data_IF_316493428037
#
_entry.id   IF_316493428037
#
_cell.length_a   1.000
_cell.length_b   1.000
_cell.length_c   1.000
_cell.angle_alpha   90.00
_cell.angle_beta   90.00
_cell.angle_gamma   90.00
#
_symmetry.space_group_name_H-M   'P 1'
#
loop_
_entity.id
_entity.type
_entity.pdbx_description
1 polymer ?
#
# COMPACT_ATOMS: atom_id res chain seq x y z
N UNK A 1 7.82 11.15 3.34
CA UNK A 1 6.72 10.82 3.96
C UNK A 1 5.33 10.65 3.51
N UNK A 2 5.33 12.07 2.78
CA UNK A 2 3.95 12.02 1.69
C UNK A 2 3.83 11.35 0.89
N UNK A 3 4.64 10.41 0.70
CA UNK A 3 4.09 9.61 -0.66
C UNK A 3 3.70 8.40 0.18
N UNK A 4 4.47 7.86 0.92
CA UNK A 4 4.05 6.64 1.33
C UNK A 4 2.63 6.76 2.46
N UNK A 5 2.55 8.09 3.15
CA UNK A 5 1.11 8.15 3.50
C UNK A 5 0.25 8.59 2.49
N UNK A 6 0.52 8.81 1.69
CA UNK A 6 -0.86 9.10 0.26
C UNK A 6 -1.06 7.75 -0.15
N UNK A 7 -0.41 7.01 -0.86
CA UNK A 7 -0.18 5.89 -1.38
C UNK A 7 -0.12 4.65 -1.32
N UNK A 8 0.18 4.30 -0.08
CA UNK A 8 0.75 2.88 0.68
C UNK A 8 -0.12 2.78 1.59
N UNK A 9 -0.18 3.88 3.12
CA UNK A 9 -0.58 3.54 4.15
C UNK A 9 -2.07 3.58 4.06
N UNK A 10 -2.79 2.95 5.06
CA UNK A 10 -4.41 2.40 5.06
C UNK A 10 -5.07 3.44 6.00
N UNK A 11 -6.00 3.95 5.33
CA UNK A 11 -6.75 5.49 6.05
C UNK A 11 -8.40 4.80 6.11
N UNK A 12 -8.93 4.78 7.02
CA UNK A 12 -10.60 4.41 7.25
C UNK A 12 -10.82 5.42 6.44
N UNK A 13 -12.22 4.83 5.75
CA UNK A 13 -13.53 5.56 4.75
C UNK A 13 -13.88 6.61 5.72
N UNK A 14 -13.87 7.38 6.03
CA UNK A 14 -15.24 8.60 6.93
C UNK A 14 -15.76 8.81 5.78
N UNK A 15 -17.49 8.53 6.30
CA UNK A 15 -18.31 9.18 5.38
C UNK A 15 -19.05 10.21 5.66
N UNK A 16 -18.01 10.87 6.04
CA UNK A 16 -18.37 12.36 6.14
C UNK A 16 -17.67 13.26 6.37
N UNK A 17 -16.25 13.44 5.06
CA UNK A 17 -15.73 14.77 4.86
C UNK A 17 -14.35 15.30 5.50
N UNK A 18 -14.12 15.20 6.93
CA UNK A 18 -13.39 14.98 7.42
C UNK A 18 -12.09 13.95 7.53
N UNK A 19 -10.65 13.98 6.62
CA UNK A 19 -9.95 13.11 6.72
C UNK A 19 -10.22 12.02 7.88
N UNK A 20 -9.74 10.38 6.89
CA UNK A 20 -9.64 9.30 7.35
C UNK A 20 -8.25 9.32 8.62
N UNK A 21 -8.50 8.44 9.19
CA UNK A 21 -7.56 8.34 10.49
C UNK A 21 -6.83 7.26 9.97
N UNK A 22 -5.63 6.48 10.34
CA UNK A 22 -4.40 5.74 9.60
C UNK A 22 -5.41 4.43 10.48
N UNK A 23 -5.54 3.63 9.98
CA UNK A 23 -6.29 2.28 9.72
C UNK A 23 -5.27 1.34 11.12
N UNK A 24 -5.66 0.83 12.41
CA UNK A 24 -4.67 -0.21 12.68
C UNK A 24 -4.91 -1.40 12.26
N UNK A 25 -3.53 -1.32 11.58
CA UNK A 25 -3.22 -2.33 10.52
C UNK A 25 -1.39 -2.87 10.83
N UNK A 26 -1.22 -4.39 10.40
CA UNK A 26 0.15 -4.42 10.42
C UNK A 26 1.51 -3.42 9.26
N UNK A 27 0.29 -2.89 8.54
CA UNK A 27 1.16 -2.32 7.38
C UNK A 27 1.82 -0.61 8.10
N UNK A 28 0.86 -0.18 8.26
CA UNK A 28 1.12 1.27 8.85
C UNK A 28 1.49 0.87 10.63
N UNK A 29 1.80 -0.14 11.17
CA UNK A 29 2.24 -0.17 12.07
C UNK A 29 4.15 -0.16 11.41
N UNK A 30 3.76 -1.18 10.85
CA UNK A 30 5.73 -1.25 9.99
C UNK A 30 6.25 -0.09 9.71
N UNK A 31 5.23 1.26 9.46
CA UNK A 31 5.36 2.45 8.54
C UNK A 31 5.87 3.21 9.62
N UNK A 32 4.53 3.43 11.18
CA UNK A 32 5.04 3.93 12.14
C UNK A 32 6.15 3.71 12.84
N UNK A 33 6.65 2.52 12.98
CA UNK A 33 7.79 1.91 13.07
C UNK A 33 9.07 2.39 13.05
N UNK A 34 9.12 2.26 11.13
CA UNK A 34 10.15 2.92 10.33
C UNK A 34 10.58 4.26 10.41
N UNK A 35 9.68 4.82 10.84
CA UNK A 35 9.56 6.20 10.33
C UNK A 35 10.17 6.75 12.08
N UNK A 36 9.48 6.17 13.15
CA UNK A 36 10.32 6.49 14.79
C UNK A 36 11.59 5.96 14.38
N UNK A 37 12.61 4.75 13.93
CA UNK A 37 13.38 4.43 14.46
C UNK A 37 14.40 5.27 13.09
N UNK A 38 14.14 5.70 11.99
CA UNK A 38 14.47 6.77 11.26
C UNK A 38 14.82 7.62 11.96
N UNK A 39 13.31 8.59 12.59
CA UNK A 39 13.21 9.71 13.24
C UNK A 39 14.85 9.91 14.33
N UNK A 40 14.66 9.05 14.98
CA UNK A 40 15.59 8.65 16.41
C UNK A 40 16.88 8.31 15.93
N UNK A 41 17.37 7.90 15.17
CA UNK A 41 18.65 7.85 14.18
C UNK A 41 19.21 9.12 14.03
N UNK A 42 18.11 10.08 13.23
CA UNK A 42 18.44 10.96 12.18
C UNK A 42 19.04 12.02 13.41
N UNK A 43 18.22 12.10 14.71
CA UNK A 43 18.46 12.83 15.31
C UNK A 43 19.84 13.08 16.44
N UNK A 44 19.87 11.88 16.69
CA UNK A 44 21.84 11.62 16.68
C UNK A 44 22.43 11.31 16.13
N UNK A 45 22.60 11.09 14.58
CA UNK A 45 23.48 11.57 13.95
C UNK A 45 23.88 12.57 13.05
N UNK A 46 22.55 13.60 12.89
CA UNK A 46 22.83 14.93 12.75
C UNK A 46 21.98 15.69 13.34
N UNK A 47 22.47 16.02 14.43
CA UNK A 47 21.58 17.02 15.69
C UNK A 47 21.95 18.42 15.03
N UNK A 48 22.88 18.89 14.54
CA UNK A 48 22.95 20.18 13.38
C UNK A 48 21.72 20.46 12.68
N UNK A 49 21.02 19.30 11.75
CA UNK A 49 20.04 19.22 10.90
C UNK A 49 18.79 18.75 11.86
N UNK A 50 18.52 18.44 13.37
CA UNK A 50 17.65 18.00 13.95
C UNK A 50 17.02 19.27 14.75
N UNK A 51 17.85 20.70 14.71
CA UNK A 51 17.88 21.52 15.05
C UNK A 51 17.36 22.74 14.35
N UNK A 52 17.13 22.24 12.98
CA UNK A 52 16.80 22.82 11.91
C UNK A 52 15.12 23.52 12.15
N UNK A 53 15.39 24.80 12.35
CA UNK A 53 13.47 25.00 12.38
C UNK A 53 12.85 24.99 11.43
N UNK A 54 11.61 24.39 11.55
CA UNK A 54 10.35 24.54 10.36
C UNK A 54 9.99 26.11 9.56
N UNK A 55 10.04 25.75 8.71
CA UNK A 55 8.82 26.33 7.96
C UNK A 55 7.28 26.46 8.78
N UNK A 56 6.60 25.97 8.87
CA UNK A 56 5.28 25.09 9.43
C UNK A 56 5.66 24.45 10.51
N UNK A 57 4.48 24.95 11.69
CA UNK A 57 5.08 23.91 12.92
C UNK A 57 4.49 22.81 12.59
N UNK A 58 4.70 21.33 12.84
CA UNK A 58 4.26 20.24 13.56
C UNK A 58 3.01 20.63 14.69
N UNK A 59 1.58 20.21 13.98
CA UNK A 59 0.71 20.15 14.51
C UNK A 59 0.04 18.89 15.16
N UNK A 60 -0.36 18.63 16.51
CA UNK A 60 -0.97 17.34 16.37
C UNK A 60 -1.48 17.07 18.05
N UNK A 61 -2.84 16.41 17.97
CA UNK A 61 -3.70 16.43 19.26
C UNK A 61 -3.00 15.43 19.69
N UNK A 62 -2.21 15.20 21.01
CA UNK A 62 -1.62 14.36 21.83
C UNK A 62 -2.46 13.69 22.87
N UNK A 63 -1.98 12.65 23.03
CA UNK A 63 -2.80 11.65 24.14
C UNK A 63 -1.70 12.16 25.60
N UNK A 64 -0.47 12.73 25.93
CA UNK A 64 -0.01 12.81 26.54
C UNK A 64 -0.97 14.38 27.31
N UNK A 65 -0.54 14.14 28.86
CA UNK A 65 -1.03 14.79 29.85
C UNK A 65 0.50 15.57 30.00
N UNK A 66 0.27 16.70 30.83
CA UNK A 66 1.61 17.39 31.17
C UNK A 66 2.65 17.34 32.08
N UNK A 67 2.18 16.46 32.60
CA UNK A 67 2.78 15.93 33.61
C UNK A 67 3.96 14.73 33.43
N UNK A 68 3.45 14.54 31.73
CA UNK A 68 4.35 13.57 31.33
C UNK A 68 5.24 13.96 30.56
N UNK A 69 5.20 15.16 30.18
CA UNK A 69 6.29 16.03 29.15
C UNK A 69 7.16 16.51 29.93
N UNK A 70 8.13 16.48 29.12
CA UNK A 70 9.40 17.15 30.40
C UNK A 70 9.65 18.83 30.14
N UNK A 71 10.26 19.26 30.79
CA UNK A 71 10.75 20.62 30.63
C UNK A 71 9.74 21.69 30.48
N UNK A 72 8.52 21.47 30.42
CA UNK A 72 7.50 22.56 29.93
C UNK A 72 7.49 23.61 31.25
N UNK A 73 6.89 24.69 30.77
CA UNK A 73 6.87 25.96 32.24
C UNK A 73 5.51 26.62 31.15
N UNK A 74 4.97 26.50 32.29
CA UNK A 74 3.13 27.46 32.79
C UNK A 74 3.28 28.98 32.02
N UNK A 75 2.92 29.04 30.60
CA UNK A 75 3.13 30.70 30.44
C UNK A 75 1.68 31.13 30.52
N UNK A 76 0.04 30.33 30.26
CA UNK A 76 -0.73 31.13 30.46
C UNK A 76 -1.94 30.19 30.88
N UNK A 77 -3.18 30.05 31.46
CA UNK A 77 -3.89 29.27 31.60
C UNK A 77 -3.84 28.36 31.65
N UNK A 78 -4.04 27.96 29.95
CA UNK A 78 -4.31 26.89 29.38
C UNK A 78 -2.65 26.45 28.14
N UNK A 79 -1.74 27.91 28.50
CA UNK A 79 -0.37 27.76 27.39
C UNK A 79 0.48 27.28 28.17
N UNK A 80 1.59 25.91 27.71
CA UNK A 80 2.60 26.04 27.76
C UNK A 80 3.79 25.86 27.09
N UNK A 81 5.43 26.65 27.38
CA UNK A 81 6.32 26.24 26.60
C UNK A 81 7.01 25.62 27.17
N UNK A 82 8.41 25.05 26.16
CA UNK A 82 9.38 24.48 26.66
C UNK A 82 11.01 25.29 27.23
N UNK A 83 10.97 24.90 28.38
CA UNK A 83 12.15 26.15 29.41
C UNK A 83 13.38 25.96 28.08
N UNK A 84 13.41 25.60 27.32
CA UNK A 84 14.81 25.64 26.60
C UNK A 84 15.14 26.02 25.59
N UNK A 85 14.16 27.27 25.32
CA UNK A 85 13.89 28.57 24.84
C UNK A 85 13.73 28.45 23.17
N UNK A 86 13.20 26.51 23.24
CA UNK A 86 13.10 26.41 21.42
C UNK A 86 11.40 26.31 21.91
N UNK A 87 10.66 26.68 20.27
CA UNK A 87 9.38 27.29 20.32
C UNK A 87 8.34 26.03 20.36
N UNK A 88 8.35 25.16 21.38
CA UNK A 88 7.43 23.82 21.28
C UNK A 88 5.83 24.62 22.02
N UNK A 89 5.05 24.54 21.54
CA UNK A 89 3.41 25.42 22.44
C UNK A 89 2.77 23.71 22.38
N UNK A 90 2.32 23.69 23.76
CA UNK A 90 1.53 23.05 24.10
C UNK A 90 0.18 22.98 24.84
N UNK A 91 -1.07 23.57 24.18
CA UNK A 91 -2.28 24.05 24.75
C UNK A 91 -2.97 22.48 25.43
N UNK A 92 -3.64 23.09 26.85
CA UNK A 92 -4.63 22.08 26.97
C UNK A 92 -6.08 22.59 26.29
N UNK A 93 -6.61 21.34 26.16
CA UNK A 93 -8.54 21.60 25.02
C UNK A 93 -9.12 21.60 26.35
N UNK A 94 -10.43 22.15 25.84
CA UNK A 94 -11.14 22.07 27.26
C UNK A 94 -12.07 20.84 27.17
N UNK A 95 -12.17 20.06 26.60
CA UNK A 95 -13.00 19.26 26.12
C UNK A 95 -12.64 17.68 26.29
N UNK A 96 -11.43 17.41 26.67
CA UNK A 96 -11.11 16.18 27.28
C UNK A 96 -9.28 16.60 27.28
N UNK A 97 -8.92 15.19 27.88
CA UNK A 97 -7.31 15.77 28.72
C UNK A 97 -5.91 15.47 27.53
N UNK A 98 -6.74 15.91 26.40
CA UNK A 98 -5.79 16.28 24.80
C UNK A 98 -5.05 17.40 25.25
N UNK A 99 -3.49 17.53 25.21
CA UNK A 99 -2.96 18.40 23.93
C UNK A 99 -2.60 18.52 23.34
N UNK A 100 -3.20 19.84 22.33
CA UNK A 100 -2.49 20.02 21.30
C UNK A 100 -1.10 21.03 21.18
N UNK A 101 -0.38 19.77 20.92
CA UNK A 101 0.91 20.18 20.41
C UNK A 101 1.85 20.88 18.97
N UNK A 102 2.31 22.20 19.13
CA UNK A 102 2.46 22.58 17.81
C UNK A 102 4.61 22.56 18.29
N UNK A 103 5.32 21.50 17.57
CA UNK A 103 6.46 21.67 17.22
C UNK A 103 7.08 21.91 16.19
N UNK A 104 8.23 23.08 16.31
CA UNK A 104 8.83 23.42 15.22
C UNK A 104 10.62 22.67 14.53
N UNK A 105 10.63 21.99 15.47
CA UNK A 105 12.17 21.20 15.12
C UNK A 105 12.30 19.61 15.47
N UNK A 106 12.85 18.96 14.89
CA UNK A 106 12.95 17.31 14.92
C UNK A 106 12.95 16.67 16.14
N UNK A 107 14.28 17.13 16.91
CA UNK A 107 15.05 16.81 18.00
C UNK A 107 13.73 17.41 19.07
N UNK A 108 13.26 18.08 19.12
CA UNK A 108 11.74 18.34 19.83
C UNK A 108 10.64 17.18 19.85
N UNK A 109 10.52 17.06 18.32
CA UNK A 109 9.82 16.45 17.87
C UNK A 109 9.92 14.59 18.39
N UNK A 110 11.21 14.26 18.36
CA UNK A 110 11.74 13.02 18.75
C UNK A 110 11.80 12.71 20.28
N UNK A 111 11.76 14.23 21.20
CA UNK A 111 12.03 13.85 22.48
C UNK A 111 10.55 13.30 23.27
N UNK A 112 9.56 14.52 22.24
CA UNK A 112 8.35 14.75 22.74
C UNK A 112 7.61 13.47 22.58
N UNK A 113 8.08 12.81 21.68
CA UNK A 113 7.60 11.09 21.20
C UNK A 113 8.24 10.23 21.77
N UNK A 114 9.64 10.42 22.51
CA UNK A 114 10.17 9.41 23.77
C UNK A 114 9.61 9.76 24.84
N UNK A 115 9.31 10.64 25.39
CA UNK A 115 8.51 11.16 26.82
C UNK A 115 7.23 10.09 26.52
N UNK A 116 6.48 9.86 25.46
CA UNK A 116 5.38 8.57 25.48
C UNK A 116 5.17 7.17 26.09
N UNK A 117 6.95 6.70 26.39
CA UNK A 117 7.46 5.50 26.71
C UNK A 117 6.21 4.52 25.70
N UNK A 118 5.47 4.03 26.27
CA UNK A 118 4.90 2.92 25.82
C UNK A 118 4.18 3.01 24.56
N UNK A 119 3.59 4.39 24.33
CA UNK A 119 2.13 5.16 23.03
C UNK A 119 3.38 6.06 22.69
N UNK A 120 4.25 5.47 21.80
CA UNK A 120 5.07 6.14 20.78
C UNK A 120 4.56 6.04 19.22
N UNK A 121 4.15 4.78 19.22
CA UNK A 121 3.41 4.65 17.52
C UNK A 121 2.07 5.33 17.60
N UNK A 122 1.13 5.15 18.92
CA UNK A 122 -0.02 6.29 19.02
C UNK A 122 0.36 7.07 19.24
N UNK A 123 1.37 8.13 19.47
CA UNK A 123 1.41 9.52 19.72
C UNK A 123 1.98 10.16 17.75
N UNK A 124 2.92 8.99 17.42
CA UNK A 124 3.13 9.15 16.69
C UNK A 124 2.34 9.21 15.41
N UNK A 125 1.40 7.99 15.26
CA UNK A 125 0.17 8.05 14.92
C UNK A 125 -0.86 9.21 14.37
N UNK A 126 -1.05 10.11 15.76
CA UNK A 126 -1.71 11.25 16.00
C UNK A 126 -0.95 12.37 15.13
N UNK A 127 0.54 12.47 15.06
CA UNK A 127 1.23 13.66 14.54
C UNK A 127 1.19 12.94 13.13
N UNK A 128 1.28 12.20 12.64
CA UNK A 128 1.36 11.65 11.15
C UNK A 128 -0.20 11.97 10.84
N UNK A 129 -1.53 11.87 11.12
CA UNK A 129 -2.98 12.11 11.02
C UNK A 129 -3.08 13.58 10.63
N UNK A 130 -2.38 14.49 11.37
CA UNK A 130 -2.58 15.93 11.44
C UNK A 130 -2.08 16.27 10.25
N UNK A 131 -0.89 15.56 9.99
CA UNK A 131 0.47 16.32 8.99
C UNK A 131 0.60 14.97 8.00
N UNK A 132 -0.60 15.54 6.68
CA UNK A 132 -0.40 14.72 5.83
C UNK A 132 1.00 14.54 4.99
N UNK A 133 1.69 15.88 4.61
CA UNK A 133 2.73 16.12 3.99
C UNK A 133 3.97 17.02 4.70
N UNK A 134 4.15 15.68 6.15
CA UNK A 134 4.98 16.87 7.29
C UNK A 134 6.52 17.41 6.27
N UNK A 135 6.66 17.31 5.42
CA UNK A 135 8.04 17.62 4.91
C UNK A 135 7.82 19.07 4.37
N UNK A 136 6.38 19.17 3.72
CA UNK A 136 6.04 20.77 3.52
C UNK A 136 6.11 21.50 4.78
N UNK A 137 5.75 21.06 5.67
CA UNK A 137 5.71 21.86 7.23
C UNK A 137 6.60 21.77 7.39
N UNK A 138 7.75 20.91 7.06
CA UNK A 138 9.13 21.24 7.68
C UNK A 138 9.63 21.97 7.00
N UNK A 139 9.89 22.30 5.65
CA UNK A 139 10.89 22.74 4.96
C UNK A 139 10.67 24.01 3.68
N UNK A 140 8.94 23.31 3.83
CA UNK A 140 8.17 24.61 2.79
C UNK A 140 7.55 24.04 1.50
N UNK A 141 6.69 24.61 1.03
CA UNK A 141 5.68 24.12 0.13
C UNK A 141 6.64 24.08 -1.18
N UNK A 142 7.75 24.24 -1.33
CA UNK A 142 9.02 23.84 -2.81
C UNK A 142 9.37 22.28 -2.26
N UNK A 143 9.14 21.93 -1.31
CA UNK A 143 9.41 20.09 -1.14
C UNK A 143 8.48 19.26 -0.81
N UNK A 144 6.93 19.70 -1.12
CA UNK A 144 6.03 19.11 -1.28
C UNK A 144 6.07 17.96 -2.09
N UNK A 145 5.45 16.52 -1.22
CA UNK A 145 5.94 15.31 -2.11
C UNK A 145 4.47 14.84 -2.65
N UNK A 146 3.69 15.85 -2.52
CA UNK A 146 1.93 15.36 -2.73
C UNK A 146 1.69 16.41 -4.08
N UNK A 147 2.63 16.90 -4.88
CA UNK A 147 1.85 17.90 -5.64
C UNK A 147 1.64 17.20 -6.87
N UNK A 148 0.42 17.32 -6.99
CA UNK A 148 -0.41 17.76 -8.75
C UNK A 148 -0.65 19.15 -9.21
N UNK A 149 0.54 19.91 -9.00
CA UNK A 149 0.07 21.68 -8.95
C UNK A 149 1.31 22.07 -9.31
N UNK A 150 1.85 21.76 -10.88
CA UNK A 150 2.54 23.05 -11.39
C UNK A 150 3.66 24.01 -10.55
N UNK A 151 5.00 23.17 -10.39
CA UNK A 151 5.75 24.29 -10.84
C UNK A 151 7.08 22.77 -11.15
N UNK A 152 7.37 22.10 -11.75
CA UNK A 152 8.00 21.30 -11.21
C UNK A 152 9.56 21.35 -11.35
N UNK A 153 9.74 22.96 -11.85
CA UNK A 153 11.54 23.65 -11.84
C UNK A 153 11.83 23.84 -10.18
N UNK A 154 11.00 24.08 -9.32
CA UNK A 154 10.87 24.79 -7.89
C UNK A 154 12.11 23.84 -6.97
N UNK A 155 12.33 22.56 -7.02
CA UNK A 155 13.47 22.44 -6.34
C UNK A 155 14.83 22.43 -7.47
N UNK A 156 14.56 22.09 -8.43
CA UNK A 156 15.66 22.33 -9.36
C UNK A 156 16.58 23.91 -9.55
N UNK A 157 15.10 24.70 -9.27
CA UNK A 157 15.99 26.09 -9.11
C UNK A 157 16.24 26.56 -7.83
N UNK A 158 15.81 25.69 -6.59
CA UNK A 158 16.91 25.58 -5.31
C UNK A 158 18.01 25.48 -6.04
N UNK A 159 18.02 23.85 -6.03
CA UNK A 159 19.40 23.43 -6.49
C UNK A 159 20.35 24.41 -7.21
N UNK A 160 19.98 24.99 -8.09
CA UNK A 160 20.79 25.72 -8.77
C UNK A 160 20.93 27.11 -7.94
N UNK A 161 20.25 27.52 -7.18
CA UNK A 161 20.35 28.80 -6.06
C UNK A 161 21.78 27.92 -5.21
N UNK A 162 21.52 27.08 -4.89
CA UNK A 162 22.42 26.31 -3.89
C UNK A 162 23.89 26.40 -4.36
N UNK A 163 23.64 25.52 -5.59
CA UNK A 163 25.55 25.52 -6.90
C UNK A 163 25.73 26.86 -6.61
N UNK A 164 25.03 27.76 -7.25
CA UNK A 164 25.52 28.98 -7.31
C UNK A 164 25.76 30.03 -6.73
N UNK A 165 25.49 30.08 -5.70
CA UNK A 165 25.34 30.36 -4.01
C UNK A 165 26.68 30.03 -3.55
N UNK A 166 27.38 28.85 -3.88
CA UNK A 166 28.29 28.20 -3.14
C UNK A 166 29.70 27.97 -3.34
N UNK A 167 29.82 29.68 -3.82
CA UNK A 167 31.17 30.19 -4.76
C UNK A 167 31.90 31.03 -2.90
N UNK A 168 30.28 31.82 -2.70
CA UNK A 168 30.54 32.74 -1.74
C UNK A 168 29.90 31.88 -0.27
N UNK A 169 30.58 31.15 0.94
CA UNK A 169 30.03 30.81 2.01
C UNK A 169 29.72 31.72 2.85
N UNK A 170 28.60 31.24 2.92
CA UNK A 170 27.51 32.90 3.95
C UNK A 170 26.66 31.96 4.54
N UNK A 171 26.17 32.29 5.75
CA UNK A 171 25.14 31.15 6.51
C UNK A 171 24.32 30.84 5.87
N UNK A 172 23.37 31.97 4.91
CA UNK A 172 22.27 31.51 4.05
C UNK A 172 22.78 30.55 3.47
N UNK A 173 24.01 30.10 2.96
CA UNK A 173 24.20 29.12 1.77
C UNK A 173 24.74 27.76 2.73
N UNK A 174 25.34 27.94 3.90
CA UNK A 174 25.24 26.87 4.77
C UNK A 174 23.66 25.92 5.37
N UNK A 175 22.69 27.18 5.42
CA UNK A 175 21.26 27.20 6.21
C UNK A 175 20.76 26.49 4.64
N UNK A 176 20.75 26.53 3.31
CA UNK A 176 20.17 26.47 2.05
C UNK A 176 20.72 25.30 2.15
N UNK A 177 21.87 24.78 1.92
CA UNK A 177 22.42 23.39 2.26
C UNK A 177 21.83 22.30 2.92
N UNK A 178 21.89 22.56 4.50
CA UNK A 178 21.06 21.91 5.32
C UNK A 178 19.67 21.62 5.02
N UNK A 179 18.72 22.54 4.20
CA UNK A 179 17.36 22.24 3.95
C UNK A 179 17.66 21.37 2.98
N UNK A 180 18.38 21.65 1.63
CA UNK A 180 18.78 20.62 1.02
C UNK A 180 18.83 19.10 1.39
N UNK A 181 19.73 19.08 2.30
CA UNK A 181 20.23 17.51 2.59
C UNK A 181 18.81 17.14 3.54
N UNK A 182 18.57 17.88 4.16
CA UNK A 182 17.27 17.49 5.12
C UNK A 182 16.26 16.73 3.98
N UNK A 183 15.75 17.68 2.89
CA UNK A 183 15.10 17.17 2.12
C UNK A 183 15.29 15.96 1.87
N UNK A 184 17.04 15.40 0.62
CA UNK A 184 16.82 14.03 0.26
C UNK A 184 16.65 13.12 1.19
N UNK A 185 17.50 13.38 2.47
CA UNK A 185 17.41 12.13 3.19
C UNK A 185 15.68 11.74 3.73
N UNK A 186 15.10 12.40 4.21
CA UNK A 186 13.27 12.80 3.84
C UNK A 186 13.17 12.11 2.87
N UNK A 187 13.31 12.06 2.15
CA UNK A 187 12.81 11.77 0.59
C UNK A 187 13.27 10.12 0.31
N UNK A 188 14.30 9.68 0.55
CA UNK A 188 15.10 8.79 0.49
C UNK A 188 14.47 8.05 1.24
N UNK A 189 14.15 8.18 2.65
CA UNK A 189 13.44 7.29 3.78
C UNK A 189 11.65 6.91 2.70
N UNK A 190 11.20 8.48 2.70
CA UNK A 190 9.84 8.05 1.62
C UNK A 190 10.16 7.05 0.56
N UNK A 191 11.13 6.60 -0.13
CA UNK A 191 11.11 6.21 -1.39
C UNK A 191 11.81 4.00 -0.67
N UNK A 192 12.50 4.37 0.32
CA UNK A 192 12.25 3.31 1.08
C UNK A 192 11.38 2.49 1.95
N UNK A 193 10.33 3.93 2.55
CA UNK A 193 9.21 2.64 2.72
C UNK A 193 8.30 2.47 1.82
N UNK A 194 8.33 2.87 1.32
CA UNK A 194 7.44 2.60 0.11
C UNK A 194 7.66 1.04 -0.14
N UNK A 195 8.94 1.46 -0.72
CA UNK A 195 9.36 -0.43 -1.38
C UNK A 195 9.30 -1.33 -0.86
N UNK A 196 9.68 -0.85 0.93
CA UNK A 196 9.93 -1.72 2.15
C UNK A 196 8.49 -2.38 2.13
N UNK A 197 7.65 -1.19 2.09
CA UNK A 197 5.95 -1.57 2.33
C UNK A 197 5.20 -2.56 1.20
N UNK A 198 5.84 -2.36 -0.22
CA UNK A 198 5.59 -2.93 -1.11
C UNK A 198 5.76 -4.53 -1.13
N UNK A 199 6.95 -4.73 -0.82
CA UNK A 199 7.33 -5.67 -0.51
C UNK A 199 7.19 -6.78 0.49
N UNK A 200 6.71 -5.98 1.66
CA UNK A 200 5.78 -6.72 2.34
C UNK A 200 4.24 -7.07 2.17
N UNK A 201 3.86 -6.16 1.53
CA UNK A 201 2.65 -6.83 0.66
C UNK A 201 2.21 -7.19 -0.34
N UNK A 202 3.94 -7.42 -1.29
CA UNK A 202 4.34 -9.00 -1.89
C UNK A 202 3.97 -9.76 -1.93
N UNK A 203 4.63 -9.95 -0.05
CA UNK A 203 4.77 -11.27 0.44
C UNK A 203 3.93 -11.56 1.34
N UNK A 204 3.05 -10.90 1.30
CA UNK A 204 1.39 -10.54 2.23
C UNK A 204 0.73 -11.42 1.28
N UNK A 205 0.61 -13.02 1.02
CA UNK A 205 -0.12 -13.87 0.14
C UNK A 205 -0.91 -13.00 -0.92
N UNK A 206 -0.25 -13.36 -2.35
CA UNK A 206 -1.19 -13.11 -3.55
C UNK A 206 -1.36 -14.47 -3.66
N UNK A 207 -3.16 -14.85 -3.20
CA UNK A 207 -4.08 -15.93 -4.02
C UNK A 207 -3.65 -15.95 -5.39
N UNK A 208 -2.83 -16.98 -5.79
CA UNK A 208 -3.22 -17.08 -7.29
C UNK A 208 -4.67 -17.99 -8.01
N UNK A 209 -5.31 -17.50 -9.13
CA UNK A 209 -6.35 -17.76 -9.84
C UNK A 209 -6.47 -19.14 -9.91
N UNK A 210 -4.93 -20.13 -9.83
CA UNK A 210 -4.79 -21.09 -10.04
C UNK A 210 -4.92 -22.02 -8.78
N UNK A 211 -4.55 -21.48 -7.22
CA UNK A 211 -4.87 -21.91 -5.89
C UNK A 211 -6.35 -21.88 -6.17
N UNK A 212 -7.11 -20.58 -6.10
CA UNK A 212 -8.38 -20.28 -5.74
C UNK A 212 -8.95 -21.66 -6.11
N UNK A 213 -8.96 -21.60 -7.76
CA UNK A 213 -9.31 -23.18 -8.65
C UNK A 213 -9.41 -24.23 -7.95
N UNK A 214 -7.78 -24.82 -7.27
CA UNK A 214 -7.91 -26.13 -6.31
C UNK A 214 -8.18 -25.68 -5.09
N UNK A 215 -8.34 -24.84 -4.38
CA UNK A 215 -9.13 -24.77 -3.21
C UNK A 215 -10.66 -25.38 -3.63
N UNK A 216 -11.30 -24.65 -4.66
CA UNK A 216 -12.60 -24.77 -5.30
C UNK A 216 -12.90 -25.99 -5.25
N UNK A 217 -11.92 -26.91 -6.03
CA UNK A 217 -12.19 -28.38 -6.94
C UNK A 217 -12.04 -28.91 -5.99
N UNK A 218 -10.95 -28.87 -4.82
CA UNK A 218 -10.69 -29.57 -3.75
C UNK A 218 -12.35 -29.75 -2.68
N UNK A 219 -13.03 -28.49 -2.08
CA UNK A 219 -14.04 -28.80 -1.61
C UNK A 219 -15.15 -28.86 -2.45
N UNK A 220 -15.46 -28.41 -3.84
CA UNK A 220 -16.50 -29.60 -4.58
C UNK A 220 -16.42 -31.08 -4.60
N UNK A 221 -15.21 -31.10 -4.20
CA UNK A 221 -15.12 -32.86 -4.26
C UNK A 221 -15.49 -33.62 -3.11
N UNK A 222 -15.91 -32.70 -2.36
CA UNK A 222 -16.43 -32.88 -0.70
C UNK A 222 -17.73 -32.85 -0.42
N UNK A 223 -18.60 -32.02 -1.30
CA UNK A 223 -19.77 -31.75 -1.59
C UNK A 223 -20.63 -32.20 -1.64
N UNK A 224 -22.18 -31.69 -1.20
CA UNK A 224 -23.15 -33.00 -1.72
C UNK A 224 -23.75 -32.69 -0.35
N UNK A 225 -25.37 -33.56 -0.27
CA UNK A 225 -26.48 -32.99 0.45
C UNK A 225 -26.60 -34.23 1.49
N UNK A 226 -25.30 -35.36 1.53
CA UNK A 226 -25.18 -36.22 2.84
C UNK A 226 -24.24 -35.63 3.74
N UNK A 227 -25.23 -35.29 4.86
CA UNK A 227 -24.11 -34.49 6.68
C UNK A 227 -23.39 -35.61 6.99
N UNK A 228 -23.77 -36.93 6.57
CA UNK A 228 -22.66 -37.73 7.05
C UNK A 228 -21.35 -38.35 6.56
N UNK A 229 -21.15 -37.23 5.19
CA UNK A 229 -20.08 -37.79 4.28
C UNK A 229 -19.35 -36.43 3.63
N UNK A 230 -20.15 -35.71 3.72
CA UNK A 230 -19.80 -33.94 2.63
C UNK A 230 -19.81 -32.83 4.29
N UNK A 231 -18.01 -31.93 3.50
CA UNK A 231 -18.17 -31.00 4.35
C UNK A 231 -18.86 -29.77 4.40
N UNK A 232 -19.63 -29.85 3.09
CA UNK A 232 -20.53 -28.47 2.25
C UNK A 232 -21.59 -29.19 1.79
N UNK A 233 -23.01 -28.71 2.02
CA UNK A 233 -24.16 -28.87 1.12
C UNK A 233 -23.83 -28.80 -0.69
N UNK A 234 -22.84 -27.93 -0.42
CA UNK A 234 -22.96 -27.24 -2.03
C UNK A 234 -22.00 -26.07 -1.96
N UNK A 235 -21.21 -25.93 -3.13
CA UNK A 235 -20.41 -25.33 -3.63
C UNK A 235 -20.39 -24.59 -5.26
N UNK A 236 -21.01 -23.36 -5.55
CA UNK A 236 -20.71 -23.19 -7.32
C UNK A 236 -20.43 -21.75 -7.16
N UNK A 237 -19.90 -21.44 -8.23
CA UNK A 237 -19.68 -20.08 -9.08
C UNK A 237 -20.60 -19.31 -9.22
N UNK A 238 -20.54 -17.66 -8.60
CA UNK A 238 -21.57 -17.03 -8.94
C UNK A 238 -22.33 -16.80 -10.69
N UNK A 239 -23.70 -17.35 -10.89
CA UNK A 239 -23.98 -17.53 -11.98
C UNK A 239 -23.43 -16.31 -13.13
N UNK A 240 -23.41 -14.89 -12.76
CA UNK A 240 -22.52 -13.74 -13.79
C UNK A 240 -21.13 -14.14 -14.27
N UNK A 241 -20.94 -14.68 -13.13
CA UNK A 241 -19.09 -14.80 -12.89
C UNK A 241 -18.75 -16.33 -13.20
N UNK A 242 -19.30 -17.15 -13.71
CA UNK A 242 -19.01 -18.47 -14.08
C UNK A 242 -18.27 -19.18 -14.78
N UNK A 243 -17.61 -17.62 -16.15
CA UNK A 243 -16.71 -18.36 -16.91
C UNK A 243 -15.43 -18.03 -16.56
N UNK A 244 -14.13 -18.88 -16.93
CA UNK A 244 -13.08 -18.27 -16.36
C UNK A 244 -12.64 -17.33 -17.73
N UNK A 245 -11.26 -16.33 -17.59
CA UNK A 245 -10.83 -15.31 -18.53
C UNK A 245 -9.76 -16.26 -19.05
N UNK A 246 -9.04 -16.27 -20.02
CA UNK A 246 -7.36 -16.07 -20.69
C UNK A 246 -6.28 -16.27 -19.35
N UNK A 247 -6.31 -15.00 -18.37
CA UNK A 247 -5.79 -15.26 -17.06
C UNK A 247 -6.16 -16.05 -15.82
N UNK A 248 -7.11 -16.98 -16.18
CA UNK A 248 -7.49 -17.80 -15.22
C UNK A 248 -8.22 -17.46 -14.38
N UNK A 249 -8.48 -15.87 -14.14
CA UNK A 249 -9.68 -15.37 -13.41
C UNK A 249 -10.79 -15.89 -13.66
N UNK A 250 -11.99 -15.40 -12.85
CA UNK A 250 -13.98 -15.78 -13.14
C UNK A 250 -14.27 -14.23 -12.87
N UNK A 251 -13.61 -13.30 -12.10
CA UNK A 251 -13.80 -12.06 -11.89
C UNK A 251 -13.73 -11.05 -13.43
N UNK A 252 -14.61 -10.14 -13.53
CA UNK A 252 -14.53 -9.49 -14.68
C UNK A 252 -13.28 -8.24 -14.65
N UNK A 253 -12.83 -7.83 -15.65
CA UNK A 253 -11.64 -7.10 -15.77
C UNK A 253 -11.24 -6.11 -14.97
N UNK A 254 -12.33 -5.35 -14.69
CA UNK A 254 -12.44 -4.36 -14.21
C UNK A 254 -12.57 -4.33 -12.75
N UNK A 255 -13.18 -5.26 -12.02
CA UNK A 255 -13.08 -5.62 -10.67
C UNK A 255 -11.44 -6.62 -10.18
N UNK A 256 -10.78 -7.51 -11.32
CA UNK A 256 -9.09 -7.36 -11.22
C UNK A 256 -8.59 -6.41 -11.16
N UNK A 257 -8.43 -4.83 -11.31
CA UNK A 257 -7.72 -4.25 -11.05
C UNK A 257 -7.75 -3.73 -9.43
N UNK A 258 -9.20 -4.35 -8.87
CA UNK A 258 -8.87 -3.76 -7.11
C UNK A 258 -8.58 -5.23 -6.55
N UNK A 259 -8.35 -6.33 -7.58
CA UNK A 259 -7.16 -7.80 -6.83
C UNK A 259 -8.51 -8.87 -6.69
N UNK A 260 -9.88 -8.54 -7.10
CA UNK A 260 -10.82 -9.59 -7.24
C UNK A 260 -10.32 -10.81 -7.80
N UNK A 261 -10.54 -12.22 -8.02
CA UNK A 261 -10.21 -13.17 -8.76
C UNK A 261 -11.52 -14.37 -9.47
N UNK A 262 -12.35 -14.33 -7.82
CA UNK A 262 -13.32 -15.13 -8.22
C UNK A 262 -14.46 -15.09 -7.24
N UNK A 263 -15.86 -15.16 -7.52
CA UNK A 263 -16.96 -15.14 -6.14
C UNK A 263 -17.43 -16.67 -6.86
N UNK A 264 -17.98 -16.67 -5.26
CA UNK A 264 -18.53 -18.27 -4.74
C UNK A 264 -19.84 -18.22 -4.02
N UNK A 265 -20.94 -18.91 -4.07
CA UNK A 265 -22.26 -18.91 -3.51
C UNK A 265 -21.93 -20.78 -3.04
N UNK A 266 -21.60 -20.56 -1.59
CA UNK A 266 -21.20 -21.53 -0.77
C UNK A 266 -22.50 -22.40 0.62
N UNK A 267 -23.43 -23.37 0.14
CA UNK A 267 -24.21 -23.90 1.30
C UNK A 267 -23.83 -24.56 2.39
N UNK A 268 -23.59 -23.59 3.60
CA UNK A 268 -23.22 -24.96 4.75
C UNK A 268 -24.24 -25.83 4.59
N UNK A 269 -23.91 -27.21 5.81
CA UNK A 269 -25.02 -27.70 6.10
C UNK A 269 -25.98 -27.47 7.70
N UNK A 270 -25.02 -26.33 8.59
CA UNK A 270 -25.72 -25.98 9.44
C UNK A 270 -25.78 -24.43 9.45
N UNK A 271 -25.60 -23.98 8.33
CA UNK A 271 -26.34 -22.29 7.82
C UNK A 271 -27.46 -22.45 7.27
N UNK A 272 -28.45 -21.75 7.45
CA UNK A 272 -29.94 -21.39 6.88
C UNK A 272 -29.75 -20.95 5.36
N UNK A 273 -28.41 -19.81 5.56
CA UNK A 273 -28.47 -18.75 4.25
C UNK A 273 -27.33 -19.29 3.59
N UNK A 274 -27.13 -19.31 2.32
CA UNK A 274 -25.80 -19.35 1.56
C UNK A 274 -24.85 -17.88 1.70
N UNK A 275 -23.63 -18.32 1.64
CA UNK A 275 -22.55 -17.72 2.17
C UNK A 275 -22.36 -16.88 0.74
N UNK A 276 -22.46 -15.61 0.51
CA UNK A 276 -21.41 -15.07 -1.17
C UNK A 276 -20.01 -14.80 -0.22
N UNK A 277 -19.26 -15.46 -0.95
CA UNK A 277 -17.63 -14.98 -0.68
C UNK A 277 -17.14 -14.58 -2.22
N UNK A 278 -15.99 -13.75 -1.94
CA UNK A 278 -15.07 -13.30 -2.67
C UNK A 278 -13.47 -13.90 -2.28
N UNK A 279 -13.07 -14.63 -3.48
CA UNK A 279 -11.24 -14.63 -3.16
C UNK A 279 -11.45 -13.64 -4.05
N UNK A 280 -9.99 -12.88 -3.65
CA UNK A 280 -9.10 -11.70 -4.18
C UNK A 280 -7.80 -12.04 -3.67
N UNK A 281 -6.61 -11.57 -4.71
CA UNK A 281 -5.06 -11.82 -4.28
C UNK A 281 -5.08 -11.64 -2.77
N UNK A 282 -5.88 -10.46 -2.10
CA UNK A 282 -5.05 -10.49 -0.37
C UNK A 282 -5.74 -11.77 0.54
N UNK A 283 -6.92 -12.47 -0.10
CA UNK A 283 -7.62 -13.97 0.42
C UNK A 283 -8.73 -14.33 0.18
N UNK A 284 -9.38 -15.07 1.09
CA UNK A 284 -10.90 -14.99 1.08
C UNK A 284 -11.80 -14.17 1.79
N UNK A 285 -13.14 -13.79 1.41
CA UNK A 285 -14.04 -13.04 2.71
C UNK A 285 -15.31 -13.30 2.35
N UNK A 286 -16.19 -12.61 3.28
CA UNK A 286 -18.03 -12.55 2.66
C UNK A 286 -17.83 -11.45 2.43
N UNK A 287 -18.92 -11.37 1.15
CA UNK A 287 -19.20 -9.92 0.74
C UNK A 287 -20.63 -9.79 0.96
N UNK A 288 -21.20 -8.55 0.12
CA UNK A 288 -22.51 -8.23 0.44
C UNK A 288 -23.88 -8.62 0.18
N UNK A 289 -23.73 -10.41 -0.50
CA UNK A 289 -24.85 -11.11 -1.06
C UNK A 289 -24.84 -11.38 -2.26
N UNK A 290 -25.27 -12.34 -2.93
CA UNK A 290 -25.79 -12.26 -4.08
C UNK A 290 -27.07 -12.60 -4.34
N UNK A 291 -27.83 -11.49 -5.14
CA UNK A 291 -29.20 -11.71 -5.32
C UNK A 291 -29.47 -12.30 -6.63
N UNK A 292 -30.12 -13.39 -6.57
CA UNK A 292 -30.30 -14.41 -7.82
C UNK A 292 -31.00 -13.47 -8.35
N UNK A 293 -32.36 -12.67 -8.20
CA UNK A 293 -33.47 -12.09 -8.79
C UNK A 293 -33.13 -11.04 -9.83
N UNK A 294 -32.42 -10.17 -9.52
CA UNK A 294 -31.69 -9.35 -9.77
C UNK A 294 -30.38 -9.58 -10.72
N UNK A 295 -29.41 -10.88 -10.57
CA UNK A 295 -28.43 -11.23 -11.40
C UNK A 295 -27.57 -10.35 -10.76
N UNK A 296 -27.60 -9.39 -9.49
CA UNK A 296 -26.36 -8.26 -8.91
C UNK A 296 -25.59 -9.28 -7.60
N UNK A 297 -24.51 -8.81 -7.60
CA UNK A 297 -23.54 -8.84 -6.29
C UNK A 297 -23.29 -7.77 -6.04
N UNK A 298 -23.29 -8.01 -4.26
CA UNK A 298 -22.73 -6.77 -3.44
C UNK A 298 -21.31 -7.05 -3.64
N UNK A 299 -20.32 -6.20 -4.28
CA UNK A 299 -19.01 -6.17 -4.08
C UNK A 299 -18.50 -6.12 -2.85
N UNK A 300 -19.27 -5.27 -1.64
CA UNK A 300 -18.77 -4.45 -0.70
C UNK A 300 -18.14 -5.69 0.41
N UNK A 301 -17.03 -5.84 1.15
CA UNK A 301 -16.51 -6.62 1.99
C UNK A 301 -17.31 -6.43 3.03
N UNK A 302 -18.03 -7.23 3.61
CA UNK A 302 -19.04 -7.68 4.65
C UNK A 302 -18.14 -8.35 6.38
N UNK A 303 -17.33 -9.19 5.65
CA UNK A 303 -16.41 -10.23 6.85
C UNK A 303 -15.05 -9.70 6.83
N UNK A 304 -14.46 -10.77 7.51
CA UNK A 304 -12.93 -10.46 7.92
C UNK A 304 -12.10 -11.27 6.65
N UNK A 305 -11.05 -11.14 6.25
CA UNK A 305 -10.19 -11.84 5.45
C UNK A 305 -9.38 -12.93 5.84
N UNK A 306 -9.30 -13.81 5.22
CA UNK A 306 -9.22 -15.15 5.41
C UNK A 306 -8.17 -16.09 4.65
N UNK A 307 -7.16 -16.16 4.96
CA UNK A 307 -5.73 -16.81 3.49
C UNK A 307 -6.35 -17.79 3.06
N UNK A 308 -6.65 -18.59 3.33
CA UNK A 308 -7.41 -19.87 2.74
C UNK A 308 -9.16 -20.02 2.76
N UNK A 309 -9.61 -20.89 2.12
CA UNK A 309 -11.46 -21.14 1.73
C UNK A 309 -11.54 -22.06 3.45
N UNK A 310 -10.74 -22.65 3.92
CA UNK A 310 -10.94 -23.80 4.68
C UNK A 310 -10.95 -22.83 6.19
N UNK A 311 -10.77 -22.17 6.61
CA UNK A 311 -10.05 -21.21 7.96
C UNK A 311 -11.68 -19.87 7.36
N UNK A 312 -11.79 -19.77 6.43
CA UNK A 312 -13.13 -18.89 6.17
C UNK A 312 -14.30 -20.09 7.02
N UNK A 313 -14.19 -21.03 6.36
CA UNK A 313 -15.21 -22.14 6.56
C UNK A 313 -15.43 -22.64 8.00
N UNK A 314 -14.14 -23.23 8.32
CA UNK A 314 -13.86 -23.06 9.71
C UNK A 314 -14.60 -22.25 10.64
N UNK A 315 -14.18 -20.82 10.16
CA UNK A 315 -15.27 -19.71 11.46
C UNK A 315 -16.53 -19.72 11.51
N UNK A 316 -17.19 -20.13 9.99
CA UNK A 316 -18.55 -19.87 9.57
C UNK A 316 -19.42 -20.78 10.04
N UNK A 317 -18.84 -21.91 9.56
CA UNK A 317 -19.59 -23.26 10.26
C UNK A 317 -18.45 -24.34 11.18
N UNK A 318 -19.53 -24.89 12.31
CA UNK A 318 -19.49 -25.18 12.64
C UNK A 318 -19.06 -27.06 12.45
N UNK A 319 -20.06 -27.12 11.84
CA UNK A 319 -20.12 -28.60 11.29
C UNK A 319 -18.88 -29.09 10.27
N UNK A 320 -18.59 -27.60 9.29
CA UNK A 320 -17.43 -27.88 8.89
C UNK A 320 -15.80 -28.32 9.38
N UNK A 321 -15.87 -27.18 10.32
CA UNK A 321 -14.89 -27.21 11.43
C UNK A 321 -14.74 -29.07 11.90
N UNK A 322 -16.05 -29.46 12.51
CA UNK A 322 -15.76 -30.81 12.71
C UNK A 322 -15.56 -31.97 12.27
N UNK A 323 -15.93 -31.51 10.58
CA UNK A 323 -15.39 -33.07 9.55
C UNK A 323 -14.22 -32.32 9.07
N UNK A 324 -13.84 -31.55 8.80
CA UNK A 324 -12.58 -31.40 8.68
C UNK A 324 -11.28 -31.80 9.67
N UNK A 325 -11.88 -31.95 11.21
CA UNK A 325 -11.14 -32.41 11.80
C UNK A 325 -11.13 -34.13 11.97
N UNK A 326 -12.28 -34.67 11.70
CA UNK A 326 -12.36 -36.01 11.43
C UNK A 326 -11.87 -36.32 10.29
N UNK A 327 -11.70 -36.16 8.94
CA UNK A 327 -11.07 -36.29 7.61
C UNK A 327 -9.62 -35.92 7.03
N UNK A 328 -8.75 -36.97 7.89
CA UNK A 328 -7.59 -36.53 7.68
C UNK A 328 -7.22 -36.71 5.93
N UNK A 329 -7.96 -37.01 5.43
CA UNK A 329 -7.50 -37.03 3.60
C UNK A 329 -7.39 -35.68 3.34
N UNK A 330 -8.80 -34.87 3.60
CA UNK A 330 -8.95 -33.11 3.25
C UNK A 330 -7.96 -32.37 4.10
N UNK A 331 -7.78 -32.89 5.33
CA UNK A 331 -6.50 -32.16 6.07
C UNK A 331 -5.51 -32.48 5.33
N UNK A 332 -4.68 -33.41 4.84
CA UNK A 332 -3.53 -33.42 4.25
C UNK A 332 -3.86 -33.16 3.16
N UNK A 333 -5.17 -32.79 1.89
CA UNK A 333 -4.80 -32.54 0.70
C UNK A 333 -4.85 -31.02 0.78
N UNK A 334 -5.00 -29.88 2.01
CA UNK A 334 -4.91 -28.26 2.57
C UNK A 334 -3.83 -28.28 3.10
N UNK A 335 -2.90 -28.81 3.57
CA UNK A 335 -1.57 -28.84 4.19
C UNK A 335 -1.01 -29.00 2.47
N UNK A 336 -1.46 -29.92 1.73
CA UNK A 336 -0.20 -30.14 0.26
C UNK A 336 -0.53 -28.52 -0.56
N UNK A 337 -1.77 -28.03 -0.58
CA UNK A 337 -2.45 -26.99 -1.66
C UNK A 337 -1.68 -25.96 -0.69
N UNK A 338 -1.38 -25.64 0.31
CA UNK A 338 -0.69 -24.58 0.95
C UNK A 338 1.20 -24.53 1.11
N UNK A 339 1.52 -25.77 1.07
CA UNK A 339 3.13 -26.39 0.87
C UNK A 339 3.36 -25.82 -0.92
N UNK A 340 2.54 -26.25 -1.84
CA UNK A 340 2.62 -25.88 -3.28
C UNK A 340 2.80 -24.47 -3.26
N UNK A 341 2.01 -23.54 -3.15
CA UNK A 341 1.57 -22.54 -2.63
C UNK A 341 3.39 -21.54 -2.28
N UNK A 342 3.84 -21.98 -1.03
CA UNK A 342 5.23 -21.89 -0.65
C UNK A 342 6.13 -21.77 -1.37
N UNK A 343 6.44 -23.10 -2.12
CA UNK A 343 7.54 -23.89 -2.99
C UNK A 343 7.27 -22.57 -4.53
N UNK A 344 6.20 -22.38 -4.87
CA UNK A 344 5.89 -21.45 -6.12
C UNK A 344 6.61 -19.86 -5.99
N UNK A 345 6.38 -19.68 -4.85
CA UNK A 345 7.08 -18.62 -3.98
C UNK A 345 8.88 -18.25 -4.22
N UNK A 346 9.26 -19.85 -3.98
CA UNK A 346 10.95 -19.54 -3.89
C UNK A 346 10.93 -19.53 -5.33
N UNK A 347 10.88 -20.26 -6.21
CA UNK A 347 11.04 -20.55 -7.79
C UNK A 347 10.98 -18.58 -8.32
N UNK A 348 9.83 -18.39 -8.29
CA UNK A 348 9.64 -16.46 -7.97
C UNK A 348 10.75 -15.94 -8.07
N UNK A 349 10.93 -16.05 -6.34
CA UNK A 349 11.98 -15.34 -6.12
C UNK A 349 13.81 -15.77 -6.02
N UNK A 350 13.58 -16.40 -7.08
CA UNK A 350 14.89 -17.55 -7.81
C UNK A 350 14.95 -16.67 -8.92
N UNK A 351 14.27 -16.94 -9.85
CA UNK A 351 13.96 -16.13 -11.02
C UNK A 351 13.95 -14.60 -11.33
N UNK A 352 13.56 -14.02 -9.95
CA UNK A 352 13.88 -12.74 -9.30
C UNK A 352 14.91 -12.11 -9.52
N UNK A 353 15.80 -12.97 -8.24
CA UNK A 353 17.77 -12.77 -8.08
C UNK A 353 18.53 -12.99 -9.37
N UNK A 354 17.93 -13.93 -10.29
CA UNK A 354 18.51 -14.28 -11.75
C UNK A 354 18.52 -12.71 -12.20
N UNK A 355 17.26 -12.50 -12.75
CA UNK A 355 17.12 -10.79 -13.28
C UNK A 355 17.76 -9.81 -12.31
N UNK A 356 17.88 -9.65 -11.32
CA UNK A 356 18.14 -8.82 -10.44
C UNK A 356 19.91 -8.99 -11.19
N UNK A 357 20.41 -9.76 -10.82
CA UNK A 357 21.98 -10.56 -11.17
C UNK A 357 22.26 -9.92 -12.47
N UNK A 358 21.63 -9.95 -13.71
CA UNK A 358 21.76 -9.57 -15.13
C UNK A 358 21.90 -8.25 -14.96
N UNK A 359 20.56 -6.98 -14.28
CA UNK A 359 20.67 -6.07 -14.74
C UNK A 359 22.09 -5.29 -13.66
N UNK A 360 22.65 -5.76 -12.70
CA UNK A 360 23.17 -5.23 -11.63
C UNK A 360 24.67 -5.59 -12.56
N UNK A 361 25.55 -4.86 -13.87
CA UNK A 361 26.80 -5.81 -14.14
C UNK A 361 27.86 -6.16 -13.41
N UNK A 362 27.82 -6.94 -12.15
CA UNK A 362 28.89 -7.62 -11.49
C UNK A 362 29.80 -8.47 -12.24
N UNK A 363 30.77 -8.26 -13.50
CA UNK A 363 31.44 -9.62 -14.02
C UNK A 363 31.90 -10.21 -12.92
N UNK A 364 31.69 -11.67 -12.92
CA UNK A 364 32.76 -12.50 -12.10
C UNK A 364 34.09 -12.68 -12.10
N UNK A 365 35.20 -12.26 -11.26
CA UNK A 365 36.13 -12.56 -11.82
C UNK A 365 36.57 -14.15 -11.51
N UNK A 366 37.10 -14.26 -13.23
CA UNK A 366 37.55 -15.82 -13.45
C UNK A 366 38.82 -16.44 -12.40
N UNK A 367 38.52 -17.66 -11.91
CA UNK A 367 40.04 -18.90 -12.09
C UNK A 367 39.27 -20.00 -12.31
N UNK A 368 39.36 -21.24 -13.38
CA UNK A 368 40.16 -21.59 -14.29
C UNK A 368 39.60 -22.51 -15.42
N UNK A 369 40.30 -22.21 -16.66
CA UNK A 369 40.52 -22.95 -17.45
C UNK A 369 39.89 -24.59 -18.10
N UNK A 370 40.10 -24.33 -19.22
CA UNK A 370 38.72 -25.41 -20.49
C UNK A 370 38.99 -26.47 -20.88
N UNK A 371 37.55 -27.18 -21.62
CA UNK A 371 37.48 -27.89 -22.39
C UNK A 371 36.48 -27.75 -23.31
N UNK A 372 37.36 -27.82 -24.65
CA UNK A 372 35.85 -27.55 -25.36
C UNK A 372 35.36 -28.94 -25.69
N UNK A 373 33.38 -28.86 -25.92
CA UNK A 373 33.26 -29.29 -27.79
C UNK A 373 31.95 -28.71 -27.56
N UNK A 374 31.47 -28.64 -28.75
CA UNK A 374 30.28 -28.64 -30.03
C UNK A 374 29.40 -27.47 -29.63
N UNK A 375 28.85 -27.21 -31.35
CA UNK A 375 28.86 -25.88 -32.24
C UNK A 375 27.20 -26.32 -31.63
N UNK A 376 26.03 -25.31 -31.12
CA UNK A 376 24.85 -25.23 -31.64
C UNK A 376 24.48 -23.68 -31.68
N UNK A 377 23.48 -23.18 -32.26
CA UNK A 377 23.32 -22.42 -33.60
C UNK A 377 22.76 -21.30 -32.35
N UNK A 378 23.14 -20.03 -32.03
CA UNK A 378 22.62 -19.06 -31.80
C UNK A 378 21.80 -18.10 -33.06
N UNK A 379 20.53 -18.38 -32.75
CA UNK A 379 19.16 -18.17 -33.41
C UNK A 379 19.66 -16.47 -32.98
N UNK A 380 20.35 -15.38 -33.90
CA UNK A 380 20.22 -13.79 -33.85
C UNK A 380 18.59 -13.60 -34.22
N UNK A 381 17.70 -13.03 -32.98
CA UNK A 381 16.67 -12.43 -32.66
C UNK A 381 17.15 -10.91 -33.63
N UNK A 382 16.87 -10.55 -34.39
CA UNK A 382 16.93 -9.01 -34.99
C UNK A 382 15.51 -8.31 -34.74
N UNK A 383 15.15 -7.45 -33.84
CA UNK A 383 13.92 -6.63 -33.29
C UNK A 383 13.24 -6.39 -34.56
N UNK A 384 12.23 -7.10 -35.06
CA UNK A 384 11.54 -6.32 -36.38
C UNK A 384 10.69 -5.19 -36.44
N UNK A 385 11.45 -4.56 -37.51
CA UNK A 385 10.51 -2.92 -37.48
C UNK A 385 9.17 -3.13 -38.13
N UNK A 386 8.59 -3.54 -37.57
CA UNK A 386 6.60 -3.60 -37.90
C UNK A 386 6.13 -2.20 -37.41
N UNK A 387 6.60 -1.57 -36.47
CA UNK A 387 5.55 -0.57 -36.03
C UNK A 387 5.43 0.73 -36.96
N UNK A 388 6.48 0.80 -38.08
CA UNK A 388 6.46 1.91 -39.01
C UNK A 388 5.65 1.94 -40.37
N UNK A 389 5.17 1.08 -40.38
CA UNK A 389 3.86 0.17 -41.73
C UNK A 389 2.65 0.68 -40.97
N UNK A 390 2.44 0.64 -39.61
CA UNK A 390 0.86 0.77 -39.14
C UNK A 390 0.91 2.30 -39.48
N UNK A 391 1.89 3.27 -39.08
CA UNK A 391 1.09 4.72 -39.21
C UNK A 391 1.03 5.42 -40.70
N UNK A 392 1.51 4.68 -41.77
CA UNK A 392 1.17 4.95 -43.47
C UNK A 392 -0.22 4.38 -43.61
N UNK A 393 -0.46 3.37 -42.98
CA UNK A 393 -1.74 2.88 -43.08
C UNK A 393 -3.34 3.36 -42.79
N UNK A 394 -3.08 4.33 -41.65
CA UNK A 394 -4.31 4.80 -40.71
C UNK A 394 -4.37 6.36 -41.68
N UNK A 395 -3.65 6.92 -42.84
CA UNK A 395 -3.58 8.56 -43.01
C UNK A 395 -4.39 7.87 -44.62
N UNK A 396 -4.66 7.02 -45.63
CA UNK A 396 -5.13 6.74 -46.44
C UNK A 396 -6.57 6.27 -46.60
N UNK A 397 -7.34 6.19 -45.01
CA UNK A 397 -8.76 5.68 -45.30
C UNK A 397 -9.62 6.31 -44.51
N UNK A 398 -9.88 7.57 -44.80
CA UNK A 398 -11.28 8.21 -45.02
C UNK A 398 -11.43 9.32 -46.38
N UNK A 399 -12.65 9.14 -46.97
CA UNK A 399 -13.73 9.46 -47.77
C UNK A 399 -13.98 10.81 -46.90
N UNK A 400 -13.92 11.75 -46.69
CA UNK A 400 -14.88 13.34 -45.88
C UNK A 400 -15.80 13.54 -47.32
N UNK A 401 -16.82 13.18 -46.52
CA UNK A 401 -18.37 13.20 -47.23
C UNK A 401 -18.54 14.78 -46.55
N UNK A 402 -18.45 15.32 -47.30
CA UNK A 402 -19.09 16.84 -47.13
C UNK A 402 -20.61 16.85 -47.02
N UNK A 403 -21.08 17.00 -45.45
CA UNK A 403 -22.57 17.43 -45.96
C UNK A 403 -22.88 19.07 -45.74
N UNK A 404 -23.10 19.18 -46.96
CA UNK A 404 -23.77 20.98 -47.27
C UNK A 404 -25.06 21.06 -46.43
N UNK A 405 -24.81 22.01 -45.50
CA UNK A 405 -25.99 22.52 -44.99
C UNK A 405 -26.59 23.61 -46.12
N UNK A 406 -28.05 23.05 -46.62
CA UNK A 406 -29.30 23.60 -46.91
C UNK A 406 -29.74 24.54 -45.87
N UNK A 407 -29.42 25.86 -46.37
CA UNK A 407 -30.58 26.94 -45.77
C UNK A 407 -31.98 27.20 -46.41
N UNK A 408 -32.85 26.60 -46.28
CA UNK A 408 -34.51 26.71 -46.41
C UNK A 408 -34.98 27.66 -45.75
N UNK A 409 -35.31 28.80 -45.27
CA UNK A 409 -36.03 29.68 -45.08
C UNK A 409 -37.63 29.78 -45.44
N UNK A 410 -38.30 29.67 -45.22
CA UNK A 410 -39.95 29.46 -45.43
C UNK A 410 -40.49 30.47 -43.73
N UNK A 411 -41.44 31.22 -44.44
CA UNK A 411 -41.87 32.21 -43.55
C UNK A 411 -43.26 31.33 -43.19
N UNK A 412 -44.21 31.66 -41.84
CA UNK A 412 -45.41 32.25 -41.54
C UNK A 412 -45.30 32.53 -39.94
#
# INVERSE_FOLDING_TARGET
MGLTLSRVAEWTSSAKGSGGKLELSPVNQHILESIHEFATNYVSNNPDLAKLHFVKSLDWDSNLTINELKDFVKKDENTYICSSGEIVIAKAQTSGQKLAIQCFNLEKTVEILSDSGSNVLSELRCLLENNRDPIANMLGDRFTSISHSVDDGSLFRFIDDVISTATHETDNTSHKKKKLKMALDLHNLDVKLVNDTIKKLADAIRLSPEAVEASYSLIKKYSGESLEKTVVASIKPTKLFSMIHDNGCRAPPWRQLHGDIAYFIIKCHDLEDSLSITASTGGWFVNGGYDEKECSLDFQRTGELYRDLARLLQDKSAHFSERLEKSMSLKESYRRLSMKESRQKNSEKEVKKATENLVKGEKPVNKSQPKRSDKEKLMKIEPSLKWKLLSSAMENAMPMEHIKADKTTINE
#
